data_IF_452902017454
#
_entry.id   IF_452902017454
#
_cell.length_a   1.000
_cell.length_b   1.000
_cell.length_c   1.000
_cell.angle_alpha   90.00
_cell.angle_beta   90.00
_cell.angle_gamma   90.00
#
_symmetry.space_group_name_H-M   'P 1'
#
loop_
_entity.id
_entity.type
_entity.pdbx_description
1 polymer ?
#
# COMPACT_ATOMS: atom_id res chain seq x y z
N UNK A 1 -38.44 -7.76 21.93
CA UNK A 1 -36.99 -8.65 22.41
C UNK A 1 -36.03 -7.70 21.72
N UNK A 2 -35.09 -7.53 22.58
CA UNK A 2 -34.59 -5.94 22.57
C UNK A 2 -33.15 -7.06 22.31
N UNK A 3 -32.53 -7.03 20.90
CA UNK A 3 -31.13 -7.39 20.84
C UNK A 3 -30.22 -6.61 21.53
N UNK A 4 -29.64 -7.36 22.39
CA UNK A 4 -28.53 -6.68 23.09
C UNK A 4 -27.06 -5.94 22.50
N UNK A 5 -26.89 -4.35 22.81
CA UNK A 5 -25.77 -3.57 22.21
C UNK A 5 -24.47 -4.80 22.08
N UNK A 6 -24.22 -5.30 22.85
CA UNK A 6 -22.91 -6.21 22.44
C UNK A 6 -22.81 -6.74 21.65
N UNK A 7 -23.78 -7.61 20.90
CA UNK A 7 -23.96 -8.36 19.57
C UNK A 7 -24.02 -7.92 18.42
N UNK A 8 -24.08 -6.75 18.31
CA UNK A 8 -24.05 -6.13 16.95
C UNK A 8 -23.01 -5.17 17.03
N UNK A 9 -22.17 -5.05 18.27
CA UNK A 9 -20.50 -4.27 18.06
C UNK A 9 -19.84 -5.14 17.62
N UNK A 10 -19.89 -6.47 18.56
CA UNK A 10 -19.47 -7.36 18.46
C UNK A 10 -18.67 -8.27 16.95
N UNK A 11 -20.34 -8.07 16.39
CA UNK A 11 -20.12 -8.46 14.53
C UNK A 11 -19.85 -7.59 13.75
N UNK A 12 -19.60 -6.11 14.39
CA UNK A 12 -19.41 -5.15 13.48
C UNK A 12 -17.55 -5.07 13.28
N UNK A 13 -17.19 -5.32 14.75
CA UNK A 13 -15.68 -5.51 15.30
C UNK A 13 -15.31 -6.95 14.38
N UNK A 14 -15.73 -7.67 13.75
CA UNK A 14 -15.54 -8.66 13.20
C UNK A 14 -15.53 -9.09 11.61
N UNK A 15 -16.53 -8.19 11.15
CA UNK A 15 -16.33 -7.80 9.66
C UNK A 15 -15.17 -6.87 9.32
N UNK A 16 -15.06 -6.06 10.45
CA UNK A 16 -13.98 -4.91 10.13
C UNK A 16 -12.28 -5.16 9.91
N UNK A 17 -12.32 -6.32 11.22
CA UNK A 17 -10.97 -7.63 11.12
C UNK A 17 -10.96 -8.48 10.29
N UNK A 18 -12.03 -8.95 9.63
CA UNK A 18 -11.18 -10.01 8.31
C UNK A 18 -11.65 -8.78 6.92
N UNK A 19 -11.37 -7.91 7.10
CA UNK A 19 -11.27 -6.95 6.31
C UNK A 19 -10.37 -5.99 5.95
N UNK A 20 -9.47 -6.08 7.31
CA UNK A 20 -7.92 -6.05 7.40
C UNK A 20 -7.29 -7.22 6.50
N UNK A 21 -7.36 -8.16 7.45
CA UNK A 21 -6.89 -9.34 6.73
C UNK A 21 -6.88 -9.43 5.17
N UNK A 22 -8.16 -9.13 4.23
CA UNK A 22 -8.34 -9.41 3.35
C UNK A 22 -7.35 -8.16 2.58
N UNK A 23 -7.39 -7.02 2.60
CA UNK A 23 -6.45 -5.89 2.40
C UNK A 23 -4.95 -5.78 2.42
N UNK A 24 -4.38 -6.84 3.66
CA UNK A 24 -3.19 -6.94 3.70
C UNK A 24 -2.62 -8.12 2.85
N UNK A 25 -3.62 -9.24 2.88
CA UNK A 25 -3.26 -10.32 2.01
C UNK A 25 -3.24 -9.64 0.58
N UNK A 26 -3.72 -8.69 0.22
CA UNK A 26 -3.64 -8.11 -0.85
C UNK A 26 -2.44 -7.26 -1.67
N UNK A 27 -1.99 -6.20 -0.11
CA UNK A 27 -0.97 -5.99 -0.54
C UNK A 27 0.36 -6.59 -0.26
N UNK A 28 0.35 -7.80 0.45
CA UNK A 28 1.45 -8.98 0.19
C UNK A 28 1.33 -9.25 -1.17
N UNK A 29 0.31 -9.81 -1.84
CA UNK A 29 0.41 -10.09 -3.07
C UNK A 29 0.93 -9.11 -4.07
N UNK A 30 0.27 -7.79 -3.68
CA UNK A 30 0.94 -6.92 -4.96
C UNK A 30 2.33 -6.75 -4.95
N UNK A 31 2.91 -6.51 -3.38
CA UNK A 31 4.75 -6.30 -3.30
C UNK A 31 5.23 -7.55 -3.62
N UNK A 32 4.77 -8.62 -3.87
CA UNK A 32 5.98 -10.13 -3.83
C UNK A 32 5.44 -10.13 -6.06
N UNK A 33 4.41 -9.86 -6.24
CA UNK A 33 4.30 -9.35 -8.04
C UNK A 33 5.14 -7.86 -8.57
N UNK A 34 5.47 -7.35 -7.63
CA UNK A 34 6.47 -6.30 -8.00
C UNK A 34 7.90 -6.96 -7.91
N UNK A 35 8.24 -7.56 -7.36
CA UNK A 35 9.30 -8.32 -7.34
C UNK A 35 9.67 -9.01 -8.53
N UNK A 36 8.35 -10.09 -9.02
CA UNK A 36 8.85 -10.50 -10.59
C UNK A 36 8.68 -9.60 -11.94
N UNK A 37 8.67 -8.43 -11.55
CA UNK A 37 9.32 -7.15 -12.80
C UNK A 37 10.44 -6.67 -12.19
N UNK A 38 11.25 -6.87 -11.54
CA UNK A 38 12.66 -6.33 -11.30
C UNK A 38 13.62 -7.53 -12.54
N UNK A 39 13.20 -8.46 -12.47
CA UNK A 39 14.06 -9.79 -13.25
C UNK A 39 13.57 -10.06 -14.31
N UNK A 40 12.85 -9.55 -15.42
CA UNK A 40 11.95 -9.84 -16.29
C UNK A 40 12.88 -11.23 -16.96
N UNK A 41 12.42 -12.58 -17.10
CA UNK A 41 12.65 -13.25 -17.94
C UNK A 41 13.11 -13.30 -19.36
N UNK A 42 12.51 -11.84 -20.06
CA UNK A 42 12.51 -11.59 -21.21
C UNK A 42 13.27 -10.53 -21.78
N UNK A 43 14.44 -10.34 -20.07
CA UNK A 43 15.57 -9.24 -20.70
C UNK A 43 15.25 -7.71 -20.54
N UNK A 44 13.76 -7.01 -20.22
CA UNK A 44 13.90 -5.70 -20.31
C UNK A 44 13.00 -5.61 -19.02
N UNK A 45 13.27 -4.87 -17.59
CA UNK A 45 13.10 -4.66 -16.50
C UNK A 45 12.03 -3.64 -16.72
N UNK A 46 10.45 -3.96 -15.66
CA UNK A 46 9.45 -3.15 -15.89
C UNK A 46 9.40 -1.94 -14.94
N UNK A 47 10.11 -1.47 -14.07
CA UNK A 47 10.29 -0.56 -13.06
C UNK A 47 9.56 0.15 -13.05
N UNK A 48 8.37 0.87 -13.67
CA UNK A 48 7.38 1.64 -13.59
C UNK A 48 5.98 0.13 -13.20
N UNK A 49 5.82 -0.29 -13.00
CA UNK A 49 5.22 -1.36 -12.75
C UNK A 49 5.55 -2.08 -11.14
N UNK A 50 7.02 -2.50 -11.14
CA UNK A 50 7.58 -2.39 -9.66
C UNK A 50 7.20 -1.20 -8.92
N UNK A 51 7.24 0.02 -9.12
CA UNK A 51 7.44 1.25 -8.49
C UNK A 51 5.47 1.47 -8.29
N UNK A 52 4.57 1.51 -9.41
CA UNK A 52 2.97 0.82 -9.51
C UNK A 52 2.28 -0.02 -8.15
N UNK A 53 3.07 -1.41 -8.53
CA UNK A 53 2.78 -2.25 -7.93
C UNK A 53 3.44 -1.99 -5.66
N UNK A 54 4.21 -1.52 -5.49
CA UNK A 54 4.93 -0.88 -4.35
C UNK A 54 3.68 0.15 -3.97
N UNK A 55 3.40 1.24 -4.96
CA UNK A 55 2.20 2.25 -4.39
C UNK A 55 0.87 1.54 -4.25
N UNK A 56 0.79 0.37 -4.95
CA UNK A 56 -0.88 0.12 -4.33
C UNK A 56 -0.77 -1.05 -3.27
N UNK A 57 0.42 -1.67 -3.00
CA UNK A 57 0.74 -2.70 -1.62
C UNK A 57 0.50 -1.84 -0.77
N UNK A 58 1.43 -0.40 -0.52
CA UNK A 58 1.63 0.64 0.46
C UNK A 58 -0.24 1.15 0.66
N UNK A 59 -0.98 1.50 -0.03
CA UNK A 59 -1.97 2.05 -0.47
C UNK A 59 -2.73 1.28 0.90
N UNK A 60 -2.97 -0.32 0.31
CA UNK A 60 -3.76 -1.49 0.49
C UNK A 60 -3.21 -2.04 2.07
N UNK A 61 -1.97 -1.68 2.39
CA UNK A 61 -1.43 -2.05 4.07
C UNK A 61 -1.98 -0.66 4.92
N UNK A 62 -2.24 0.27 4.20
CA UNK A 62 -2.47 1.77 5.15
C UNK A 62 -3.86 1.23 5.59
N UNK A 63 -4.60 1.06 4.32
CA UNK A 63 -6.24 0.53 4.52
C UNK A 63 -6.67 -0.51 5.19
N UNK A 64 -5.90 -1.31 5.59
CA UNK A 64 -5.40 -2.63 5.95
C UNK A 64 -5.47 -2.34 7.65
N UNK A 65 -4.42 -1.09 8.18
CA UNK A 65 -4.40 -0.72 9.01
C UNK A 65 -5.47 -0.06 10.20
N UNK A 66 -6.29 0.94 8.68
CA UNK A 66 -7.53 1.27 9.22
C UNK A 66 -8.79 0.56 9.69
N UNK A 67 -9.17 -0.71 8.41
CA UNK A 67 -9.82 -1.66 9.58
C UNK A 67 -9.22 -2.47 10.37
N UNK A 68 -8.14 -2.55 10.70
CA UNK A 68 -7.74 -2.98 12.12
C UNK A 68 -7.88 -2.67 13.12
N UNK A 69 -7.81 -0.85 13.61
CA UNK A 69 -7.50 0.29 14.68
C UNK A 69 -9.12 0.98 14.52
N UNK A 70 -9.33 1.05 13.38
CA UNK A 70 -10.60 1.60 13.36
C UNK A 70 -12.17 0.63 13.45
N UNK A 71 -12.93 1.69 12.93
CA UNK A 71 -14.38 1.24 12.79
C UNK A 71 -14.92 0.73 11.28
N UNK A 72 -13.78 0.86 10.86
CA UNK A 72 -14.41 -0.07 9.66
C UNK A 72 -14.58 1.34 8.19
N UNK A 73 -14.05 2.73 9.01
CA UNK A 73 -14.01 3.52 7.98
C UNK A 73 -12.78 4.11 7.89
N UNK A 74 -12.63 4.49 6.41
CA UNK A 74 -11.26 4.76 5.61
C UNK A 74 -11.28 6.87 5.93
N UNK A 75 -10.30 7.63 6.47
CA UNK A 75 -10.13 8.63 6.66
C UNK A 75 -10.29 9.54 4.96
N UNK A 76 -9.56 8.65 4.15
CA UNK A 76 -9.54 9.12 2.15
C UNK A 76 -9.11 7.67 1.76
N UNK A 77 -9.28 8.13 0.14
CA UNK A 77 -9.32 7.22 -0.63
C UNK A 77 -7.23 7.36 -1.18
N UNK A 78 -6.87 7.99 -1.10
CA UNK A 78 -5.12 8.31 -1.10
C UNK A 78 -4.37 8.12 -0.41
N UNK A 79 -3.07 8.07 -0.11
CA UNK A 79 -2.43 7.78 0.16
C UNK A 79 -2.07 8.91 2.02
N UNK A 80 -2.08 9.58 1.34
CA UNK A 80 -1.87 11.26 1.85
C UNK A 80 -2.81 11.27 3.21
N UNK A 81 -4.08 10.83 2.36
CA UNK A 81 -5.32 10.83 3.04
C UNK A 81 -5.53 9.78 4.63
N UNK A 82 -4.59 8.91 4.06
CA UNK A 82 -4.52 7.52 4.88
C UNK A 82 -3.44 7.35 6.03
N UNK A 83 -2.97 8.39 5.72
CA UNK A 83 -1.83 8.79 6.96
C UNK A 83 -2.30 9.51 8.17
N UNK A 84 -3.62 10.17 7.89
CA UNK A 84 -4.07 10.59 9.29
C UNK A 84 -4.38 9.66 10.03
N UNK A 85 -4.16 9.48 11.46
CA UNK A 85 -4.21 8.77 12.59
C UNK A 85 -3.90 6.91 12.55
N UNK A 86 -2.89 7.27 11.66
CA UNK A 86 -1.49 6.00 11.52
C UNK A 86 -0.42 6.44 12.24
N UNK A 87 0.14 5.69 13.30
CA UNK A 87 1.38 5.52 14.41
C UNK A 87 2.34 6.14 13.86
N UNK A 88 3.33 6.43 14.56
CA UNK A 88 4.43 7.62 13.98
C UNK A 88 5.49 6.79 13.18
N UNK A 89 5.92 5.88 13.62
CA UNK A 89 6.76 4.77 12.77
C UNK A 89 6.04 4.43 10.95
N UNK A 90 5.00 3.95 10.95
CA UNK A 90 4.29 3.63 9.93
C UNK A 90 3.87 4.84 8.83
N UNK A 91 3.94 5.81 9.70
CA UNK A 91 3.48 7.42 8.76
C UNK A 91 4.69 8.03 8.87
N UNK A 92 5.94 7.84 9.00
CA UNK A 92 7.14 8.21 9.06
C UNK A 92 7.99 7.52 7.59
N UNK A 93 7.67 6.30 7.71
CA UNK A 93 8.15 5.24 6.35
C UNK A 93 6.85 5.97 5.15
N UNK A 94 5.60 5.76 5.44
CA UNK A 94 4.78 5.76 4.01
C UNK A 94 5.26 7.46 3.46
N UNK A 95 5.17 8.17 4.42
CA UNK A 95 5.26 9.94 4.18
C UNK A 95 7.14 9.98 3.23
N UNK A 96 7.89 9.17 3.49
CA UNK A 96 9.00 8.88 2.72
C UNK A 96 9.20 7.92 1.47
N UNK A 97 8.26 7.44 1.75
CA UNK A 97 7.81 6.47 0.34
C UNK A 97 7.43 7.27 -0.81
N UNK A 98 6.28 8.20 -0.19
CA UNK A 98 5.75 9.09 -1.06
C UNK A 98 6.20 10.43 -1.60
N UNK A 99 7.49 10.67 -0.72
CA UNK A 99 8.26 11.79 -1.47
C UNK A 99 9.19 11.20 -2.29
N UNK A 100 9.02 10.04 -2.47
CA UNK A 100 10.45 9.78 -3.07
C UNK A 100 9.51 9.01 -4.59
N UNK A 101 8.98 8.24 -4.64
CA UNK A 101 8.21 7.42 -5.54
C UNK A 101 7.10 8.77 -6.40
N UNK A 102 6.79 9.59 -6.05
CA UNK A 102 5.64 10.69 -6.48
C UNK A 102 3.85 10.55 -5.49
N UNK A 103 3.89 11.23 -5.97
CA UNK A 103 2.08 11.72 -4.86
C UNK A 103 0.66 11.00 -6.00
N UNK A 104 1.35 10.72 -7.42
CA UNK A 104 0.60 10.09 -7.65
C UNK A 104 1.05 8.68 -8.79
N UNK A 105 -0.01 7.27 -8.59
CA UNK A 105 0.43 6.34 -9.28
C UNK A 105 0.12 6.86 -10.91
N UNK A 106 -0.17 7.94 -11.25
CA UNK A 106 -0.73 7.99 -13.24
C UNK A 106 0.41 8.16 -13.39
N UNK A 107 2.07 8.97 -12.82
CA UNK A 107 2.82 8.63 -13.40
C UNK A 107 3.71 7.74 -13.82
N UNK A 108 2.91 6.25 -13.15
CA UNK A 108 3.80 4.82 -13.65
C UNK A 108 2.83 4.46 -14.69
N UNK A 109 1.68 5.35 -15.21
CA UNK A 109 0.65 4.19 -15.98
C UNK A 109 0.98 5.05 -17.32
N UNK A 110 0.31 6.52 -17.49
CA UNK A 110 0.14 6.99 -18.43
C UNK A 110 1.62 8.23 -18.81
N UNK A 111 2.10 7.81 -20.20
CA UNK A 111 2.76 8.21 -20.93
C UNK A 111 2.17 10.57 -20.63
N UNK A 112 4.10 11.12 -20.61
CA UNK A 112 3.82 12.42 -20.82
C UNK A 112 3.43 13.01 -18.73
N UNK A 113 2.82 12.15 -18.26
CA UNK A 113 2.84 12.30 -16.45
C UNK A 113 4.06 12.44 -16.27
N UNK A 114 5.03 11.91 -16.14
CA UNK A 114 6.28 11.66 -15.33
C UNK A 114 7.40 12.60 -16.05
N UNK A 115 7.28 11.80 -17.30
CA UNK A 115 7.76 13.19 -18.39
C UNK A 115 7.39 13.14 -19.94
N UNK A 116 7.21 14.73 -20.09
CA UNK A 116 6.71 15.20 -21.26
C UNK A 116 7.61 14.47 -22.37
N UNK A 117 7.10 13.89 -23.71
CA UNK A 117 7.46 13.18 -24.71
C UNK A 117 7.99 12.00 -24.07
N UNK A 118 8.09 10.98 -23.23
CA UNK A 118 8.39 9.81 -23.07
C UNK A 118 7.30 8.84 -21.91
N UNK A 119 7.39 7.68 -22.28
CA UNK A 119 6.79 6.75 -21.40
C UNK A 119 6.86 6.22 -19.81
N UNK A 120 6.66 5.79 -19.29
CA UNK A 120 6.64 5.12 -18.39
C UNK A 120 7.85 4.16 -17.95
N UNK A 121 7.87 3.15 -18.94
CA UNK A 121 8.99 2.46 -19.03
C UNK A 121 10.05 3.15 -19.48
N UNK A 122 10.49 4.11 -19.65
CA UNK A 122 11.57 4.71 -20.66
C UNK A 122 12.12 5.57 -19.03
N UNK A 123 11.64 6.10 -18.03
CA UNK A 123 11.83 7.49 -17.61
C UNK A 123 11.39 6.37 -15.62
N UNK A 124 11.72 5.58 -15.19
CA UNK A 124 11.94 4.75 -13.96
C UNK A 124 12.73 3.97 -14.09
N UNK A 125 13.70 4.55 -13.33
CA UNK A 125 15.20 3.85 -13.23
C UNK A 125 15.40 2.50 -12.59
N UNK A 126 16.06 1.78 -12.23
CA UNK A 126 16.43 0.29 -11.41
C UNK A 126 16.04 1.48 -9.61
N UNK A 127 17.03 2.14 -9.59
CA UNK A 127 17.00 2.76 -8.31
C UNK A 127 15.79 2.93 -7.53
N UNK A 128 14.64 3.65 -8.43
CA UNK A 128 13.59 4.15 -7.86
C UNK A 128 12.56 2.90 -7.48
N UNK A 129 12.78 1.76 -8.27
CA UNK A 129 12.04 0.44 -8.36
C UNK A 129 12.64 -0.47 -7.06
N UNK A 130 14.00 -0.43 -6.77
CA UNK A 130 14.76 -1.18 -5.69
C UNK A 130 14.25 -0.36 -4.05
N UNK A 131 14.25 1.08 -4.36
CA UNK A 131 13.88 1.64 -3.04
C UNK A 131 12.67 1.92 -3.11
N UNK A 132 11.57 1.69 -3.64
CA UNK A 132 10.06 1.32 -3.74
C UNK A 132 9.87 0.26 -2.50
N UNK A 133 10.31 -1.24 -3.12
CA UNK A 133 10.67 -2.28 -2.78
C UNK A 133 10.77 -2.38 -1.42
N UNK A 134 12.06 -1.66 -0.97
CA UNK A 134 12.60 -1.59 0.44
C UNK A 134 11.21 -0.86 1.54
N UNK A 135 10.87 0.46 1.04
CA UNK A 135 10.12 1.08 2.00
C UNK A 135 8.73 0.14 2.01
N UNK A 136 8.40 -0.64 1.04
CA UNK A 136 7.08 -1.12 0.66
C UNK A 136 7.27 -2.51 1.72
N UNK A 137 8.44 -3.29 1.70
CA UNK A 137 8.76 -4.09 2.57
C UNK A 137 8.87 -3.57 4.22
N UNK A 138 9.73 -2.36 4.11
CA UNK A 138 9.75 -2.43 6.11
C UNK A 138 7.97 -1.59 6.26
N UNK A 139 7.43 -1.02 5.49
CA UNK A 139 5.93 -0.43 5.84
C UNK A 139 5.23 -1.59 5.70
N UNK A 140 5.24 -3.04 5.31
CA UNK A 140 4.27 -3.73 4.98
C UNK A 140 4.34 -5.03 6.59
N UNK A 141 5.95 -5.01 6.83
CA UNK A 141 6.55 -5.82 8.29
C UNK A 141 5.46 -4.84 9.32
N UNK A 142 6.10 -3.32 9.47
CA UNK A 142 5.62 -2.83 10.52
C UNK A 142 3.83 -2.81 10.34
N UNK A 143 3.18 -2.89 9.39
CA UNK A 143 1.13 -3.29 9.85
C UNK A 143 1.29 -4.73 10.10
N UNK A 144 2.27 -5.80 9.61
CA UNK A 144 2.06 -7.11 10.15
C UNK A 144 2.15 -7.13 11.14
N UNK A 145 3.06 -6.59 12.02
CA UNK A 145 3.27 -6.45 13.25
C UNK A 145 2.03 -6.17 14.44
N UNK A 146 1.32 -5.21 13.86
CA UNK A 146 0.08 -4.13 14.49
C UNK A 146 -1.13 -5.51 14.26
N UNK A 147 -1.43 -5.91 12.68
CA UNK A 147 -2.24 -6.87 12.55
C UNK A 147 -2.38 -8.20 13.39
N UNK A 148 -1.29 -8.79 13.38
CA UNK A 148 -1.00 -10.55 13.74
C UNK A 148 0.11 -10.86 15.27
N UNK A 149 0.23 -9.59 16.08
CA UNK A 149 1.11 -9.33 16.83
C UNK A 149 -0.41 -9.47 18.13
N UNK A 150 -0.97 -10.73 17.78
CA UNK A 150 -2.17 -11.32 18.86
C UNK A 150 -1.91 -12.47 19.52
#
# INVERSE_FOLDING_TARGET
DRSSPSSARRRGTDFTQMDAGLWFTQAKADLESANNDMHPLTGKPAYEWVCYKCYRAVEKALRAYHYFKGNGKLPASDIHGLLLGVDTNIRDIAFRFCNFIGNEANSMQYPGIARFGKTPNEVFPLTKAEQALEYGKELLKLVEDIIYAS
#
